data_IF_247142902680
#
_entry.id   IF_247142902680
#
_cell.length_a   1.000
_cell.length_b   1.000
_cell.length_c   1.000
_cell.angle_alpha   90.00
_cell.angle_beta   90.00
_cell.angle_gamma   90.00
#
_symmetry.space_group_name_H-M   'P 1'
#
loop_
_entity.id
_entity.type
_entity.pdbx_description
1 polymer ?
#
# COMPACT_ATOMS: atom_id res chain seq x y z
N UNK A 1 22.41 12.84 0.12
CA UNK A 1 21.79 13.34 1.35
C UNK A 1 20.33 12.68 1.39
N UNK A 2 19.99 11.75 1.96
CA UNK A 2 18.55 10.76 1.92
C UNK A 2 18.35 10.22 2.94
N UNK A 3 18.99 9.60 3.66
CA UNK A 3 19.52 8.77 5.23
C UNK A 3 19.28 9.95 6.08
N UNK A 4 19.66 10.99 6.10
CA UNK A 4 20.19 12.02 6.97
C UNK A 4 18.82 12.88 7.30
N UNK A 5 18.18 12.72 6.17
CA UNK A 5 16.51 13.29 5.80
C UNK A 5 15.73 12.99 6.45
N UNK A 6 15.69 11.27 6.42
CA UNK A 6 14.82 10.14 6.71
C UNK A 6 15.26 10.64 8.27
N UNK A 7 16.05 10.22 9.10
CA UNK A 7 16.62 10.21 10.28
C UNK A 7 16.18 11.77 11.03
N UNK A 8 16.09 13.09 10.38
CA UNK A 8 15.40 14.62 10.61
C UNK A 8 14.68 14.69 10.47
N UNK A 9 13.86 13.90 9.39
CA UNK A 9 12.78 15.10 9.25
C UNK A 9 11.75 15.56 10.17
N UNK A 10 11.75 14.84 11.26
CA UNK A 10 10.59 15.20 12.63
C UNK A 10 11.04 16.24 13.53
N UNK A 11 12.13 16.48 13.15
CA UNK A 11 12.50 18.08 13.73
C UNK A 11 13.20 17.33 14.94
N UNK A 12 13.68 16.26 15.40
CA UNK A 12 14.62 15.51 16.17
C UNK A 12 15.60 13.97 15.22
N UNK A 13 16.70 13.60 16.38
CA UNK A 13 17.64 12.69 15.18
C UNK A 13 16.84 11.04 16.05
N UNK A 14 16.34 10.60 14.80
CA UNK A 14 15.41 9.26 15.02
C UNK A 14 16.33 8.28 14.41
N UNK A 15 16.93 7.23 15.24
CA UNK A 15 17.59 6.21 14.47
C UNK A 15 16.81 4.69 14.19
N UNK A 16 17.41 3.76 13.20
CA UNK A 16 16.41 3.25 12.95
C UNK A 16 16.63 2.02 13.50
N UNK A 17 15.20 1.94 14.72
CA UNK A 17 15.78 1.22 15.86
C UNK A 17 13.94 0.97 16.35
N UNK A 18 13.43 0.16 16.75
CA UNK A 18 12.24 -0.25 16.81
C UNK A 18 11.37 1.06 17.63
N UNK A 19 12.26 1.65 18.82
CA UNK A 19 11.73 2.98 18.75
C UNK A 19 11.98 4.46 17.85
N UNK A 20 12.96 4.37 17.24
CA UNK A 20 12.90 5.43 16.18
C UNK A 20 11.78 5.04 15.13
N UNK A 21 11.97 3.92 14.37
CA UNK A 21 10.48 3.68 13.35
C UNK A 21 9.40 3.47 14.01
N UNK A 22 8.77 3.34 15.15
CA UNK A 22 7.93 3.40 15.96
C UNK A 22 7.38 5.05 16.37
N UNK A 23 8.33 6.26 15.71
CA UNK A 23 8.05 7.55 15.99
C UNK A 23 7.55 7.79 15.05
N UNK A 24 8.38 7.41 13.39
CA UNK A 24 8.40 7.47 12.06
C UNK A 24 7.01 7.53 11.20
N UNK A 25 6.77 5.96 11.63
CA UNK A 25 5.90 5.71 10.92
C UNK A 25 4.69 5.00 11.89
N UNK A 26 3.61 5.33 11.07
CA UNK A 26 2.37 5.57 11.96
C UNK A 26 1.30 3.86 11.52
N UNK A 27 1.73 2.93 10.63
CA UNK A 27 1.31 2.00 10.67
C UNK A 27 1.24 0.93 11.29
N UNK A 28 0.23 -0.12 11.51
CA UNK A 28 0.42 -0.80 12.85
C UNK A 28 1.11 -2.28 12.25
N UNK A 29 0.80 -2.88 10.83
CA UNK A 29 1.09 -4.19 10.32
C UNK A 29 2.80 -3.61 10.04
N UNK A 30 2.44 -2.80 9.51
CA UNK A 30 4.46 -2.80 9.47
C UNK A 30 5.13 -2.42 10.70
N UNK A 31 4.67 -1.39 11.95
CA UNK A 31 5.41 -1.98 13.00
C UNK A 31 5.73 -2.85 13.94
N UNK A 32 4.68 -4.08 13.35
CA UNK A 32 4.38 -5.60 13.76
C UNK A 32 4.94 -6.04 12.90
N UNK A 33 5.81 -6.26 11.71
CA UNK A 33 6.64 -6.37 10.85
C UNK A 33 8.22 -6.94 11.65
N UNK A 34 8.21 -5.55 12.02
CA UNK A 34 9.48 -5.11 12.33
C UNK A 34 9.89 -5.99 14.52
N UNK A 35 9.42 -5.85 14.95
CA UNK A 35 8.94 -6.46 16.07
C UNK A 35 8.03 -5.46 16.87
N UNK A 36 8.16 -7.02 18.15
CA UNK A 36 6.82 -6.66 19.16
C UNK A 36 5.44 -6.39 18.58
N UNK A 37 5.21 -7.34 18.01
CA UNK A 37 3.90 -8.15 16.58
C UNK A 37 2.79 -8.12 17.70
N UNK A 38 2.66 -8.55 18.91
CA UNK A 38 1.87 -8.37 19.86
C UNK A 38 1.35 -7.81 20.27
N UNK A 39 2.20 -6.81 20.81
CA UNK A 39 1.98 -5.79 21.78
C UNK A 39 1.56 -4.37 20.75
N UNK A 40 1.72 -4.29 19.42
CA UNK A 40 1.19 -3.60 18.39
C UNK A 40 0.09 -3.64 18.13
N UNK A 41 -0.41 -4.94 17.75
CA UNK A 41 -1.38 -5.47 17.63
C UNK A 41 -2.93 -5.43 18.81
N UNK A 42 -2.56 -5.85 19.71
CA UNK A 42 -3.09 -5.25 20.87
C UNK A 42 -3.47 -4.22 21.42
N UNK A 43 -2.50 -3.44 20.91
CA UNK A 43 -2.98 -1.52 21.37
C UNK A 43 -3.60 -0.99 19.87
N UNK A 44 -3.37 -1.20 18.89
CA UNK A 44 -3.97 -0.73 17.66
C UNK A 44 -5.92 -1.54 18.02
N UNK A 45 -5.86 -2.61 18.29
CA UNK A 45 -7.38 -2.93 18.53
C UNK A 45 -8.18 -2.65 19.63
N UNK A 46 -7.28 -2.31 20.82
CA UNK A 46 -8.17 -1.85 21.74
C UNK A 46 -8.14 -0.37 21.61
N UNK A 47 -7.65 0.46 20.67
CA UNK A 47 -7.61 1.83 20.51
C UNK A 47 -8.34 1.91 19.20
N UNK A 48 -8.91 0.85 18.56
CA UNK A 48 -9.40 0.88 17.66
C UNK A 48 -8.99 1.59 16.17
N UNK A 49 -7.72 1.22 16.20
CA UNK A 49 -6.37 2.05 15.00
C UNK A 49 -6.78 1.55 13.67
N UNK A 50 -7.18 2.51 12.61
CA UNK A 50 -7.28 2.34 11.09
C UNK A 50 -5.65 2.21 10.31
N UNK A 51 -5.23 0.92 9.91
CA UNK A 51 -3.88 1.00 9.51
C UNK A 51 -3.74 1.49 7.92
N UNK A 52 -2.40 2.74 8.03
CA UNK A 52 -2.14 3.52 6.53
C UNK A 52 -1.73 2.28 5.46
N UNK A 53 -2.18 1.73 3.98
CA UNK A 53 -1.79 1.19 3.51
C UNK A 53 -0.45 1.58 2.89
N UNK A 54 0.47 1.00 3.30
CA UNK A 54 2.17 1.28 2.39
C UNK A 54 2.48 0.11 1.56
N UNK A 55 3.87 0.39 1.54
CA UNK A 55 4.66 -1.13 0.91
C UNK A 55 4.34 -2.27 1.64
N UNK A 56 4.44 -2.22 2.81
CA UNK A 56 4.58 -3.36 3.55
C UNK A 56 2.68 -4.10 4.09
N UNK A 57 2.39 -3.61 4.31
CA UNK A 57 0.56 -3.59 4.34
C UNK A 57 0.03 -4.28 3.01
N UNK A 58 1.17 -3.76 1.39
CA UNK A 58 0.34 -4.36 0.62
C UNK A 58 1.16 -6.11 0.32
N UNK A 59 2.29 -5.81 0.85
CA UNK A 59 2.76 -7.24 0.62
C UNK A 59 1.64 -8.39 1.74
N UNK A 60 1.40 -7.63 2.63
CA UNK A 60 0.81 -8.81 3.72
C UNK A 60 -0.51 -8.91 3.32
N UNK A 61 -1.02 -8.00 2.58
CA UNK A 61 -2.22 -8.31 2.33
C UNK A 61 -1.98 -9.20 0.86
N UNK A 62 -1.51 -9.18 0.12
CA UNK A 62 -1.36 -9.72 -1.06
C UNK A 62 -2.07 -8.47 -2.90
N UNK A 63 -1.87 -7.74 -1.84
CA UNK A 63 -2.25 -6.37 -3.06
C UNK A 63 -1.02 -5.73 -3.57
N UNK A 64 -0.74 -5.39 -5.18
CA UNK A 64 -0.05 -4.69 -5.37
C UNK A 64 0.14 -3.31 -5.08
N UNK A 65 1.42 -2.97 -4.81
CA UNK A 65 2.27 -2.21 -4.10
C UNK A 65 2.25 -0.68 -5.23
N UNK A 66 2.10 0.62 -4.83
CA UNK A 66 1.19 1.83 -5.40
C UNK A 66 2.86 2.31 -5.42
N UNK A 67 3.90 1.86 -6.19
CA UNK A 67 5.49 2.12 -6.31
C UNK A 67 5.89 1.35 -7.81
N UNK A 68 7.08 1.46 -8.43
CA UNK A 68 7.62 1.09 -9.91
C UNK A 68 6.49 0.76 -10.39
N UNK A 69 6.19 -0.54 -11.09
CA UNK A 69 5.13 -1.27 -12.16
C UNK A 69 3.78 -0.73 -11.56
N UNK A 70 3.54 -0.95 -10.17
CA UNK A 70 2.18 -0.34 -9.57
C UNK A 70 1.69 1.13 -9.41
N UNK A 71 2.48 1.91 -10.08
CA UNK A 71 2.38 3.49 -9.91
C UNK A 71 1.73 4.05 -10.80
N UNK A 72 1.34 3.05 -12.03
CA UNK A 72 0.12 3.65 -12.64
C UNK A 72 -0.68 2.37 -13.36
N UNK A 73 -1.63 3.04 -13.86
CA UNK A 73 -2.45 1.35 -14.49
C UNK A 73 -2.23 1.98 -16.16
N UNK A 74 -2.85 0.62 -16.42
CA UNK A 74 -2.91 0.29 -18.07
C UNK A 74 -3.81 0.41 -18.14
N UNK A 75 -4.39 1.41 -19.86
CA UNK A 75 -5.52 1.40 -19.76
C UNK A 75 -5.77 1.11 -21.50
N UNK A 76 -6.19 -0.11 -21.93
CA UNK A 76 -6.19 -0.17 -23.31
C UNK A 76 -6.97 0.22 -23.99
N UNK A 77 -6.28 1.14 -25.08
CA UNK A 77 -7.23 1.65 -26.28
C UNK A 77 -7.64 0.64 -27.02
N UNK A 78 -8.48 0.26 -26.91
CA UNK A 78 -9.79 -0.50 -27.96
C UNK A 78 -10.38 0.56 -28.97
N UNK A 79 -9.89 0.60 -30.09
CA UNK A 79 -10.96 1.21 -31.27
C UNK A 79 -12.12 0.39 -31.28
N UNK A 80 -13.41 1.16 -30.86
CA UNK A 80 -14.88 0.91 -31.31
C UNK A 80 -14.72 0.24 -32.54
N UNK A 81 -14.57 -1.42 -32.24
CA UNK A 81 -15.04 -2.14 -33.87
C UNK A 81 -16.66 -1.50 -33.58
N UNK A 82 -17.46 -0.70 -34.64
CA UNK A 82 -18.66 -1.15 -35.17
C UNK A 82 -19.50 -2.20 -35.52
N UNK A 83 -19.64 -3.08 -33.85
CA UNK A 83 -20.16 -4.38 -34.40
C UNK A 83 -21.53 -4.24 -34.76
N UNK A 84 -21.68 -4.01 -36.39
CA UNK A 84 -22.65 -4.50 -36.68
C UNK A 84 -23.45 -5.76 -37.43
N UNK A 85 -24.14 -6.20 -35.78
CA UNK A 85 -25.28 -6.67 -36.02
C UNK A 85 -25.99 -7.19 -36.83
N UNK A 86 -25.72 -7.77 -38.00
CA UNK A 86 -27.34 -7.78 -38.79
C UNK A 86 -27.69 -8.77 -38.28
N UNK A 87 -29.16 -8.43 -37.81
CA UNK A 87 -29.83 -9.74 -37.58
C UNK A 87 -30.25 -10.06 -38.75
N UNK A 88 -29.42 -11.30 -39.24
CA UNK A 88 -29.96 -12.16 -40.41
C UNK A 88 -30.91 -12.92 -39.55
N UNK A 89 -32.45 -13.06 -40.26
CA UNK A 89 -32.64 -14.22 -39.72
C UNK A 89 -32.43 -15.72 -39.98
N UNK A 90 -31.98 -16.08 -39.22
CA UNK A 90 -31.56 -17.85 -39.57
C UNK A 90 -33.02 -18.09 -39.97
N UNK A 91 -33.51 -18.82 -40.93
CA UNK A 91 -34.21 -19.88 -41.57
C UNK A 91 -35.24 -19.26 -42.52
N UNK A 92 -35.66 -19.70 -43.36
CA UNK A 92 -36.57 -19.83 -44.52
C UNK A 92 -37.64 -19.80 -44.50
#
# INVERSE_FOLDING_TARGET
MLFADLMTYKGEVLGITRHGVQKMKDSVLMLASFEKTTDHLFNASVNGRDDKIGVSECIIMGIPMQIGTGMFKLRQCVEQVELNYQSEPMIS
#
